data_IF_363465675770
#
_entry.id   IF_363465675770
#
_cell.length_a   1.000
_cell.length_b   1.000
_cell.length_c   1.000
_cell.angle_alpha   90.00
_cell.angle_beta   90.00
_cell.angle_gamma   90.00
#
_symmetry.space_group_name_H-M   'P 1'
#
loop_
_entity.id
_entity.type
_entity.pdbx_description
1 polymer ?
#
# COMPACT_ATOMS: atom_id res chain seq x y z
N UNK A 1 0.76 -26.30 31.37
CA UNK A 1 -0.11 -25.19 30.53
C UNK A 1 0.72 -24.82 29.67
N UNK A 2 2.09 -24.89 29.72
CA UNK A 2 2.83 -24.15 28.16
C UNK A 2 2.46 -24.95 27.20
N UNK A 3 3.08 -25.97 27.13
CA UNK A 3 3.03 -27.32 26.25
C UNK A 3 1.66 -27.36 25.08
N UNK A 4 0.81 -27.13 25.98
CA UNK A 4 -0.87 -26.80 24.91
C UNK A 4 -1.00 -25.81 24.24
N UNK A 5 -0.39 -24.63 25.01
CA UNK A 5 -0.57 -23.00 24.12
C UNK A 5 0.61 -23.50 22.64
N UNK A 6 1.66 -23.97 23.11
CA UNK A 6 2.50 -24.30 22.01
C UNK A 6 1.83 -24.77 20.99
N UNK A 7 1.18 -26.23 21.04
CA UNK A 7 0.56 -27.06 20.16
C UNK A 7 -1.14 -26.07 19.61
N UNK A 8 -1.71 -25.41 20.46
CA UNK A 8 -2.90 -24.60 19.94
C UNK A 8 -2.04 -23.29 18.65
N UNK A 9 -1.09 -22.75 19.30
CA UNK A 9 -0.32 -21.88 18.37
C UNK A 9 -0.05 -22.24 17.06
N UNK A 10 0.96 -23.23 17.05
CA UNK A 10 0.96 -24.05 15.79
C UNK A 10 0.12 -24.42 14.93
N UNK A 11 -0.90 -24.97 15.71
CA UNK A 11 -2.11 -25.58 14.52
C UNK A 11 -3.06 -23.71 14.23
N UNK A 12 -3.14 -23.00 14.95
CA UNK A 12 -3.79 -21.72 14.34
C UNK A 12 -2.52 -20.88 12.75
N UNK A 13 -1.30 -21.02 13.51
CA UNK A 13 -0.68 -21.07 12.53
C UNK A 13 -0.39 -21.31 11.45
N UNK A 14 -0.10 -22.83 11.33
CA UNK A 14 -1.03 -23.55 9.90
C UNK A 14 -2.12 -23.16 9.76
N UNK A 15 -3.39 -23.04 9.94
CA UNK A 15 -4.48 -23.16 9.47
C UNK A 15 -4.58 -21.40 8.93
N UNK A 16 -3.92 -20.62 9.87
CA UNK A 16 -4.00 -19.20 9.04
C UNK A 16 -3.15 -19.43 7.25
N UNK A 17 -1.87 -20.45 7.94
CA UNK A 17 -1.02 -19.88 6.38
C UNK A 17 -2.11 -20.97 5.27
N UNK A 18 -2.55 -22.22 5.56
CA UNK A 18 -3.77 -22.81 4.87
C UNK A 18 -5.07 -22.12 3.89
N UNK A 19 -5.23 -20.84 4.82
CA UNK A 19 -6.47 -20.43 4.58
C UNK A 19 -6.05 -18.81 3.81
N UNK A 20 -4.92 -18.49 3.96
CA UNK A 20 -4.81 -17.24 3.40
C UNK A 20 -3.93 -17.97 1.70
N UNK A 21 -3.13 -19.26 1.64
CA UNK A 21 -2.97 -19.63 0.30
C UNK A 21 -4.11 -20.39 -0.24
N UNK A 22 -5.45 -20.68 0.30
CA UNK A 22 -6.64 -21.15 -0.58
C UNK A 22 -7.05 -19.75 -1.44
N UNK A 23 -6.99 -18.93 -0.43
CA UNK A 23 -7.53 -18.09 -0.76
C UNK A 23 -7.00 -17.04 -1.99
N UNK A 24 -5.88 -16.56 -1.95
CA UNK A 24 -5.07 -15.70 -2.86
C UNK A 24 -4.81 -17.09 -4.32
N UNK A 25 -5.07 -18.60 -4.36
CA UNK A 25 -5.30 -19.18 -5.37
C UNK A 25 -6.58 -19.46 -6.14
N UNK A 26 -7.32 -18.79 -5.30
CA UNK A 26 -8.71 -18.87 -5.83
C UNK A 26 -8.58 -17.13 -6.89
N UNK A 27 -8.09 -16.08 -5.74
CA UNK A 27 -8.03 -15.30 -6.81
C UNK A 27 -7.39 -15.17 -8.38
N UNK A 28 -6.05 -16.06 -7.74
CA UNK A 28 -5.35 -15.58 -9.02
C UNK A 28 -5.54 -16.27 -10.45
N UNK A 29 -6.63 -17.44 -9.95
CA UNK A 29 -7.66 -17.94 -11.10
C UNK A 29 -8.59 -16.86 -11.76
N UNK A 30 -8.90 -16.25 -10.95
CA UNK A 30 -10.07 -15.35 -11.22
C UNK A 30 -9.37 -14.32 -12.27
N UNK A 31 -7.79 -13.31 -11.69
CA UNK A 31 -7.41 -12.81 -12.34
C UNK A 31 -7.13 -13.12 -13.64
N UNK A 32 -6.46 -14.51 -13.83
CA UNK A 32 -6.24 -15.04 -15.17
C UNK A 32 -7.10 -15.67 -16.08
N UNK A 33 -8.39 -15.63 -15.51
CA UNK A 33 -9.90 -15.23 -16.57
C UNK A 33 -10.44 -13.87 -17.24
N UNK A 34 -9.98 -12.89 -16.03
CA UNK A 34 -10.72 -11.39 -16.90
C UNK A 34 -9.73 -10.70 -17.61
N UNK A 35 -8.36 -10.96 -16.90
CA UNK A 35 -7.20 -10.63 -17.89
C UNK A 35 -6.70 -9.60 -16.71
N UNK A 36 -5.26 -9.58 -16.38
CA UNK A 36 -4.80 -8.54 -15.67
C UNK A 36 -5.05 -6.92 -15.38
N UNK A 37 -4.96 -6.44 -16.77
CA UNK A 37 -5.46 -4.89 -16.92
C UNK A 37 -6.60 -4.51 -16.87
N UNK A 38 -7.69 -5.27 -16.87
CA UNK A 38 -9.07 -4.97 -16.97
C UNK A 38 -9.12 -5.31 -15.15
N UNK A 39 -8.45 -6.42 -15.07
CA UNK A 39 -8.73 -6.40 -13.23
C UNK A 39 -8.54 -5.50 -12.51
N UNK A 40 -6.67 -4.88 -13.02
CA UNK A 40 -6.43 -3.73 -11.94
C UNK A 40 -7.23 -2.48 -11.96
N UNK A 41 -7.77 -1.93 -13.25
CA UNK A 41 -8.44 -1.32 -13.51
C UNK A 41 -9.84 -1.04 -12.66
N UNK A 42 -10.45 -2.37 -12.76
CA UNK A 42 -12.13 -2.77 -11.80
C UNK A 42 -11.10 -2.64 -10.39
N UNK A 43 -10.38 -3.13 -10.49
CA UNK A 43 -9.53 -3.07 -8.42
C UNK A 43 -9.50 -1.69 -7.76
N UNK A 44 -8.70 -1.23 -8.79
CA UNK A 44 -8.21 0.77 -8.68
C UNK A 44 -9.65 1.83 -8.55
N UNK A 45 -11.01 1.61 -9.00
CA UNK A 45 -11.89 1.48 -8.83
C UNK A 45 -12.38 1.58 -7.66
N UNK A 46 -12.73 0.67 -6.92
CA UNK A 46 -12.45 0.19 -5.63
C UNK A 46 -11.42 0.70 -4.13
N UNK A 47 -10.93 1.15 -3.88
CA UNK A 47 -9.78 1.43 -3.21
C UNK A 47 -9.80 0.36 -2.08
N UNK A 48 -10.89 0.37 -1.43
CA UNK A 48 -11.09 -1.26 -0.56
C UNK A 48 -10.77 -2.07 -0.95
N UNK A 49 -11.04 -3.02 -1.67
CA UNK A 49 -10.95 -4.42 -2.14
C UNK A 49 -9.25 -4.11 -2.42
N UNK A 50 -8.58 -3.01 -3.15
CA UNK A 50 -7.35 -2.85 -3.00
C UNK A 50 -6.77 -2.85 -1.81
N UNK A 51 -7.28 -2.47 -0.47
CA UNK A 51 -6.46 -2.62 0.81
C UNK A 51 -6.33 -4.21 1.02
N UNK A 52 -8.03 -4.61 1.04
CA UNK A 52 -8.38 -6.22 1.20
C UNK A 52 -6.62 -7.16 0.79
N UNK A 53 -6.68 -7.02 -1.02
CA UNK A 53 -5.86 -7.77 -1.25
C UNK A 53 -4.42 -7.79 -1.37
N UNK A 54 -4.55 -6.23 -0.64
CA UNK A 54 -2.77 -5.59 -0.12
C UNK A 54 -2.70 -6.26 1.04
N UNK A 55 -3.43 -6.45 1.83
CA UNK A 55 -3.97 -7.43 3.17
C UNK A 55 -3.22 -8.44 2.99
N UNK A 56 -3.82 -9.46 2.02
CA UNK A 56 -3.53 -10.72 2.08
C UNK A 56 -2.39 -11.07 1.52
N UNK A 57 -1.84 -10.29 0.59
CA UNK A 57 -0.27 -10.54 -0.12
C UNK A 57 0.86 -9.86 1.51
N UNK A 58 0.59 -8.95 2.15
CA UNK A 58 1.28 -8.65 3.91
C UNK A 58 1.43 -9.93 4.48
N UNK A 59 0.41 -10.37 4.95
CA UNK A 59 -0.08 -11.78 5.32
C UNK A 59 0.90 -12.96 5.03
N UNK A 60 0.94 -13.22 3.57
CA UNK A 60 1.48 -14.13 3.04
C UNK A 60 2.95 -13.61 2.94
N UNK A 61 3.76 -12.93 2.75
CA UNK A 61 5.41 -11.99 3.56
C UNK A 61 5.29 -12.31 4.93
N UNK A 62 4.56 -12.01 5.95
CA UNK A 62 4.84 -12.61 7.25
C UNK A 62 5.12 -13.91 7.23
N UNK A 63 4.50 -14.94 6.80
CA UNK A 63 5.00 -16.70 6.90
C UNK A 63 6.54 -16.57 6.64
N UNK A 64 7.03 -16.16 5.52
CA UNK A 64 8.35 -16.86 5.16
C UNK A 64 9.36 -15.64 6.20
N UNK A 65 8.74 -14.59 6.82
CA UNK A 65 9.73 -14.00 7.65
C UNK A 65 9.78 -14.33 8.64
N UNK A 66 8.90 -14.97 9.30
CA UNK A 66 8.70 -15.74 10.86
C UNK A 66 9.81 -17.16 10.70
N UNK A 67 10.26 -17.67 9.44
CA UNK A 67 10.85 -18.55 9.21
C UNK A 67 12.29 -18.07 8.83
N UNK A 68 12.55 -16.90 8.90
CA UNK A 68 14.10 -16.70 8.42
C UNK A 68 14.53 -15.79 9.47
N UNK A 69 13.87 -16.48 10.89
CA UNK A 69 13.94 -15.19 11.74
C UNK A 69 15.57 -15.91 12.67
N UNK A 70 16.39 -16.81 11.49
CA UNK A 70 16.96 -17.49 12.16
C UNK A 70 19.04 -16.57 11.75
N UNK A 71 17.81 -15.89 11.41
CA UNK A 71 19.55 -14.60 10.28
C UNK A 71 19.87 -13.86 10.85
N UNK A 72 18.77 -13.27 10.98
CA UNK A 72 18.96 -11.39 11.67
C UNK A 72 18.14 -11.07 13.10
N UNK A 73 18.90 -10.13 14.13
CA UNK A 73 17.87 -9.67 14.70
C UNK A 73 16.80 -8.54 14.79
N UNK A 74 16.81 -7.56 13.35
CA UNK A 74 15.86 -6.93 12.99
C UNK A 74 15.30 -7.06 12.45
N UNK A 75 15.00 -8.32 12.09
CA UNK A 75 13.82 -9.11 11.56
C UNK A 75 12.82 -9.44 12.32
N UNK A 76 12.73 -9.23 14.06
CA UNK A 76 12.05 -9.27 15.03
C UNK A 76 11.06 -7.85 15.09
N UNK A 77 11.96 -6.44 14.98
CA UNK A 77 11.24 -5.60 14.70
C UNK A 77 10.76 -5.27 13.55
N UNK A 78 10.23 -5.78 12.70
CA UNK A 78 10.35 -5.65 11.39
C UNK A 78 8.94 -6.47 11.30
N UNK A 79 8.51 -7.50 11.89
CA UNK A 79 7.42 -8.20 12.02
C UNK A 79 6.72 -8.10 12.88
N UNK A 80 6.88 -7.45 14.45
CA UNK A 80 5.88 -6.71 14.70
C UNK A 80 5.56 -5.39 14.26
N UNK A 81 6.04 -4.75 13.46
CA UNK A 81 5.66 -3.76 12.94
C UNK A 81 4.84 -4.23 11.24
N UNK A 82 5.04 -5.30 10.77
CA UNK A 82 4.19 -5.89 9.63
C UNK A 82 2.96 -6.63 10.38
N UNK A 83 2.94 -7.25 11.35
CA UNK A 83 1.61 -7.80 12.29
C UNK A 83 0.78 -6.66 12.88
N UNK A 84 1.45 -5.98 13.04
CA UNK A 84 0.53 -4.05 13.85
C UNK A 84 -0.81 -3.73 12.43
N UNK A 85 0.65 -3.59 11.88
CA UNK A 85 -0.21 -3.51 10.26
C UNK A 85 -0.98 -4.13 9.86
N UNK A 86 -0.92 -4.98 9.92
CA UNK A 86 -2.17 -6.46 9.01
C UNK A 86 -3.55 -5.77 10.05
N UNK A 87 -2.74 -5.83 11.66
CA UNK A 87 -4.20 -5.61 12.30
C UNK A 87 -5.12 -4.48 11.76
N UNK A 88 -4.38 -3.48 12.22
CA UNK A 88 -5.00 -2.25 11.56
C UNK A 88 -5.45 -1.99 10.58
N UNK A 89 -4.90 -3.03 9.10
CA UNK A 89 -5.63 -2.93 7.80
C UNK A 89 -7.28 -3.78 7.72
N UNK A 90 -6.77 -5.08 8.93
CA UNK A 90 -7.95 -5.62 9.12
C UNK A 90 -9.12 -5.03 9.79
N UNK A 91 -9.04 -4.00 10.85
CA UNK A 91 -9.82 -3.20 11.41
C UNK A 91 -10.76 -2.92 10.54
N UNK A 92 -10.15 -1.76 9.27
CA UNK A 92 -10.49 -1.18 8.75
C UNK A 92 -11.96 -2.36 7.41
N UNK A 93 -10.99 -3.50 7.35
CA UNK A 93 -11.87 -4.45 6.60
C UNK A 93 -13.54 -5.06 7.23
N UNK A 94 -13.14 -4.92 8.69
CA UNK A 94 -14.65 -4.88 9.52
C UNK A 94 -15.63 -4.15 9.66
N UNK A 95 -15.37 -2.37 9.04
CA UNK A 95 -16.12 -1.82 9.06
C UNK A 95 -16.70 -1.83 7.52
N UNK A 96 -15.79 -2.40 6.81
CA UNK A 96 -16.97 -2.42 5.72
C UNK A 96 -17.94 -3.39 5.57
N UNK A 97 -17.49 -4.23 6.73
CA UNK A 97 -18.53 -5.69 6.48
C UNK A 97 -20.22 -5.49 6.94
N UNK A 98 -20.23 -4.84 7.86
CA UNK A 98 -21.23 -3.56 8.49
C UNK A 98 -21.83 -3.08 7.52
N UNK A 99 -21.47 -2.93 6.23
CA UNK A 99 -21.91 -1.96 5.22
C UNK A 99 -23.19 -2.81 4.72
N UNK A 100 -23.38 -4.53 4.88
CA UNK A 100 -24.56 -5.26 4.68
C UNK A 100 -25.27 -4.96 5.42
N UNK A 101 -25.62 -4.17 6.52
CA UNK A 101 -27.48 -4.13 7.13
C UNK A 101 -27.45 -2.89 6.63
N UNK A 102 -28.98 -2.67 6.55
CA UNK A 102 -29.83 -2.03 5.82
C UNK A 102 -30.02 -0.53 5.92
N UNK A 103 -29.80 -0.61 7.41
CA UNK A 103 -29.74 0.76 8.34
C UNK A 103 -28.16 1.62 8.47
N UNK A 104 -27.30 0.94 8.67
CA UNK A 104 -25.84 1.27 9.13
C UNK A 104 -25.40 1.59 7.87
N UNK A 105 -25.22 0.91 6.14
CA UNK A 105 -25.02 1.10 5.10
C UNK A 105 -24.41 2.43 4.68
N UNK A 106 -25.43 3.14 4.60
CA UNK A 106 -24.88 4.32 4.08
C UNK A 106 -24.58 5.33 5.12
N UNK A 107 -24.54 5.10 6.31
CA UNK A 107 -23.68 5.70 7.46
C UNK A 107 -22.49 4.93 6.66
N UNK A 108 -22.01 4.52 6.94
CA UNK A 108 -20.43 3.64 6.79
C UNK A 108 -19.67 4.08 5.72
N UNK A 109 -20.93 4.23 4.43
CA UNK A 109 -20.27 4.67 3.17
C UNK A 109 -20.05 6.37 3.04
N UNK A 110 -20.58 7.21 4.16
CA UNK A 110 -20.66 8.57 4.49
C UNK A 110 -18.64 8.38 4.98
N UNK A 111 -18.95 7.79 6.59
CA UNK A 111 -17.58 7.82 7.50
C UNK A 111 -15.95 7.39 6.45
N UNK A 112 -16.83 6.43 5.49
CA UNK A 112 -15.72 6.01 4.90
C UNK A 112 -15.04 6.82 3.85
N UNK A 113 -16.13 7.88 3.05
CA UNK A 113 -15.33 8.57 2.00
C UNK A 113 -15.12 9.87 2.50
N UNK A 114 -14.96 10.36 4.09
CA UNK A 114 -14.69 11.23 4.85
C UNK A 114 -13.31 10.65 5.19
N UNK A 115 -13.10 9.92 5.48
CA UNK A 115 -11.72 8.95 5.84
C UNK A 115 -10.72 9.01 4.98
N UNK A 116 -11.27 8.51 3.80
CA UNK A 116 -10.36 7.94 2.31
C UNK A 116 -9.62 9.57 1.42
N UNK A 117 -10.89 10.56 1.91
CA UNK A 117 -10.87 12.14 1.43
C UNK A 117 -9.69 12.72 2.52
N UNK A 118 -9.90 12.54 3.50
CA UNK A 118 -8.98 13.31 4.18
C UNK A 118 -7.42 12.45 4.47
N UNK A 119 -7.25 11.03 4.53
CA UNK A 119 -6.00 10.60 4.54
C UNK A 119 -5.00 10.46 3.43
N UNK A 120 -5.93 10.65 1.71
CA UNK A 120 -5.43 10.62 0.95
C UNK A 120 -4.37 12.16 0.57
N UNK A 121 -5.33 13.28 0.94
CA UNK A 121 -5.02 14.81 1.42
C UNK A 121 -4.06 14.30 2.68
N UNK A 122 -3.68 14.38 3.45
CA UNK A 122 -2.47 13.62 4.08
C UNK A 122 -1.31 13.09 3.66
N UNK A 123 -1.83 12.35 2.88
CA UNK A 123 -0.49 11.14 1.90
C UNK A 123 0.33 12.02 1.59
N UNK A 124 -1.06 13.06 0.30
CA UNK A 124 -0.43 13.90 -0.70
C UNK A 124 0.79 14.93 0.02
N UNK A 125 0.36 15.92 1.04
CA UNK A 125 1.14 16.78 0.99
C UNK A 125 2.26 15.71 1.99
N UNK A 126 2.60 15.07 2.52
CA UNK A 126 3.43 14.54 3.36
C UNK A 126 4.46 14.07 2.37
N UNK A 127 3.83 13.43 1.09
CA UNK A 127 4.51 12.85 0.02
C UNK A 127 5.43 14.33 -1.21
N UNK A 128 4.82 15.25 -0.90
CA UNK A 128 5.70 16.17 -1.39
C UNK A 128 6.38 17.00 -0.64
N UNK A 129 6.51 16.55 0.61
CA UNK A 129 7.41 16.84 1.96
C UNK A 129 8.91 15.71 1.28
N UNK A 130 8.18 14.92 1.33
CA UNK A 130 9.44 13.82 1.26
C UNK A 130 10.00 13.63 0.57
N UNK A 131 9.87 14.42 -1.37
CA UNK A 131 10.28 14.06 -2.67
C UNK A 131 11.33 15.41 -2.43
N UNK A 132 10.58 16.63 -1.88
CA UNK A 132 11.32 17.76 -1.38
C UNK A 132 13.19 17.66 -0.85
N UNK A 133 12.73 16.65 0.53
CA UNK A 133 14.26 16.39 1.03
C UNK A 133 14.89 15.35 0.33
N UNK A 134 14.02 14.30 -0.40
CA UNK A 134 14.98 13.33 -0.55
C UNK A 134 15.72 14.19 -2.05
N UNK A 135 15.30 15.10 -2.39
CA UNK A 135 16.01 16.02 -4.01
C UNK A 135 17.19 16.34 -3.53
N UNK A 136 16.66 17.56 -2.24
CA UNK A 136 18.43 18.28 -1.69
C UNK A 136 19.33 16.84 -0.87
N UNK A 137 19.16 16.25 -0.96
CA UNK A 137 20.16 14.57 -0.31
C UNK A 137 20.03 14.48 -1.42
N UNK A 138 19.86 14.25 -2.49
CA UNK A 138 20.47 13.25 -3.70
C UNK A 138 21.15 14.27 -4.70
N UNK A 139 20.79 15.61 -4.39
CA UNK A 139 21.50 16.08 -5.07
C UNK A 139 22.90 16.90 -4.33
N UNK A 140 23.26 16.81 -3.25
CA UNK A 140 24.46 17.04 -2.54
C UNK A 140 25.89 15.63 -2.87
N UNK A 141 24.95 14.17 -2.69
CA UNK A 141 25.96 13.56 -2.91
C UNK A 141 26.09 13.19 -4.15
N UNK A 142 25.44 13.75 -5.08
CA UNK A 142 25.96 13.60 -6.75
C UNK A 142 26.79 14.64 -6.88
N UNK A 143 26.97 15.40 -6.10
CA UNK A 143 28.01 16.96 -6.51
C UNK A 143 28.99 16.18 -5.66
N UNK A 144 28.94 15.19 -4.10
CA UNK A 144 30.46 14.58 -3.72
C UNK A 144 30.56 13.86 -4.54
N UNK A 145 30.20 13.17 -5.47
CA UNK A 145 30.48 11.90 -6.07
C UNK A 145 31.40 12.45 -7.94
N UNK A 146 30.89 13.68 -7.74
CA UNK A 146 31.43 14.03 -9.43
C UNK A 146 32.94 14.84 -9.06
N UNK A 147 32.72 15.34 -8.00
CA UNK A 147 33.65 15.84 -7.61
C UNK A 147 35.23 15.48 -7.33
N UNK A 148 35.32 14.09 -7.32
CA UNK A 148 36.17 13.00 -7.28
C UNK A 148 36.63 12.72 -8.82
N UNK A 149 35.42 12.79 -9.84
CA UNK A 149 36.24 12.31 -10.72
C UNK A 149 36.61 13.11 -11.82
N UNK A 150 36.26 14.57 -12.26
CA UNK A 150 36.88 15.39 -13.35
C UNK A 150 36.34 17.05 -11.93
N UNK A 151 37.64 17.59 -11.89
CA UNK A 151 37.74 18.93 -11.09
C UNK A 151 37.24 20.11 -12.29
N UNK A 152 36.95 19.86 -13.47
CA UNK A 152 36.77 21.39 -14.17
C UNK A 152 35.63 20.68 -15.38
N UNK A 153 34.40 20.42 -15.27
CA UNK A 153 33.55 20.73 -16.44
C UNK A 153 31.97 21.57 -15.36
N UNK A 154 31.06 21.87 -16.22
CA UNK A 154 30.29 23.32 -15.50
C UNK A 154 28.88 21.97 -15.15
N UNK A 155 28.51 21.85 -13.62
CA UNK A 155 27.27 21.28 -12.81
C UNK A 155 26.19 22.45 -12.75
N UNK A 156 25.88 23.22 -13.71
CA UNK A 156 24.76 23.22 -14.01
C UNK A 156 23.47 23.28 -15.14
N UNK A 157 23.65 22.33 -16.48
CA UNK A 157 23.08 21.47 -17.14
C UNK A 157 22.15 20.25 -16.97
N UNK A 158 23.17 19.36 -15.63
CA UNK A 158 22.62 18.03 -15.98
C UNK A 158 21.47 18.06 -14.93
N UNK A 159 22.12 18.95 -13.68
CA UNK A 159 21.11 18.79 -12.34
C UNK A 159 19.53 20.07 -12.60
N UNK A 160 19.76 20.79 -13.84
CA UNK A 160 18.20 21.10 -14.04
C UNK A 160 17.73 20.30 -15.29
N UNK A 161 18.28 19.28 -15.62
CA UNK A 161 17.39 18.19 -16.33
C UNK A 161 17.16 17.28 -15.09
N UNK A 162 17.34 16.95 -14.60
CA UNK A 162 17.23 15.90 -13.42
C UNK A 162 15.93 16.17 -12.66
N UNK A 163 16.09 17.86 -12.10
CA UNK A 163 15.03 18.74 -11.40
C UNK A 163 13.63 18.65 -11.92
N UNK A 164 13.71 18.88 -13.31
CA UNK A 164 12.81 18.40 -14.45
C UNK A 164 11.72 17.13 -14.65
N UNK A 165 12.92 16.16 -14.44
CA UNK A 165 12.63 14.85 -14.87
C UNK A 165 11.91 14.12 -13.23
N UNK A 166 12.10 14.52 -11.84
CA UNK A 166 11.20 14.28 -10.76
C UNK A 166 10.53 14.93 -10.55
N UNK A 167 10.36 16.71 -11.21
CA UNK A 167 8.88 17.04 -10.54
C UNK A 167 7.99 16.78 -11.72
N UNK A 168 8.39 16.29 -13.01
CA UNK A 168 7.61 15.96 -13.90
C UNK A 168 7.02 14.07 -13.39
N UNK A 169 7.56 13.50 -12.11
CA UNK A 169 7.11 12.59 -12.00
C UNK A 169 6.57 12.85 -11.07
N UNK A 170 6.86 13.70 -10.01
CA UNK A 170 5.81 14.36 -9.02
C UNK A 170 4.88 14.76 -9.21
N UNK A 171 4.60 15.48 -10.28
CA UNK A 171 3.44 16.37 -11.15
C UNK A 171 2.41 15.06 -11.78
N UNK A 172 3.40 14.11 -12.54
CA UNK A 172 2.42 13.46 -12.93
C UNK A 172 2.12 12.12 -12.02
N UNK A 173 2.43 12.16 -10.52
CA UNK A 173 1.62 11.01 -9.62
C UNK A 173 0.60 11.93 -8.84
N UNK A 174 1.05 13.16 -9.01
CA UNK A 174 0.18 13.97 -8.26
C UNK A 174 -1.10 14.05 -9.47
N UNK A 175 -1.20 14.15 -10.66
CA UNK A 175 -2.43 14.05 -11.03
C UNK A 175 -2.67 12.91 -11.27
N UNK A 176 -1.83 11.83 -11.18
CA UNK A 176 -2.51 10.23 -11.49
C UNK A 176 -3.31 10.34 -10.13
N UNK A 177 -3.05 10.59 -8.94
CA UNK A 177 -3.83 10.45 -7.67
C UNK A 177 -4.86 11.36 -7.54
N UNK A 178 -4.82 12.93 -8.01
CA UNK A 178 -5.71 13.78 -8.05
C UNK A 178 -7.40 13.84 -9.10
N UNK A 179 -6.36 12.65 -10.40
CA UNK A 179 -7.31 11.94 -11.23
C UNK A 179 -8.06 10.80 -10.88
N UNK A 180 -7.52 10.24 -9.92
CA UNK A 180 -8.01 9.26 -8.88
C UNK A 180 -9.29 9.38 -7.50
N UNK A 181 -9.08 10.67 -7.16
CA UNK A 181 -9.73 11.17 -6.41
C UNK A 181 -11.04 11.80 -6.88
N UNK A 182 -10.77 12.65 -7.78
CA UNK A 182 -12.04 13.16 -8.96
C UNK A 182 -12.66 12.38 -9.70
N UNK A 183 -12.00 11.24 -10.45
CA UNK A 183 -12.19 9.93 -11.01
C UNK A 183 -13.04 9.53 -10.06
N UNK A 184 -12.55 8.87 -9.14
CA UNK A 184 -13.38 8.01 -8.44
C UNK A 184 -14.47 8.30 -7.51
N UNK A 185 -14.78 10.12 -7.33
CA UNK A 185 -15.82 10.26 -6.69
C UNK A 185 -16.74 10.37 -7.83
N UNK A 186 -16.63 10.15 -9.04
CA UNK A 186 -17.98 10.01 -10.00
C UNK A 186 -18.41 8.99 -10.36
N UNK A 187 -17.59 7.68 -9.93
CA UNK A 187 -17.85 6.58 -9.75
C UNK A 187 -18.43 6.05 -8.65
N UNK A 188 -18.42 6.06 -7.94
CA UNK A 188 -19.18 6.01 -6.76
C UNK A 188 -20.68 7.03 -6.65
N UNK A 189 -20.49 7.96 -7.49
CA UNK A 189 -21.80 8.77 -7.84
C UNK A 189 -22.61 7.94 -8.55
N UNK A 190 -22.22 6.81 -9.52
CA UNK A 190 -23.21 6.07 -9.92
C UNK A 190 -23.75 4.62 -10.02
N UNK A 191 -23.16 4.41 -9.16
CA UNK A 191 -23.37 3.32 -7.96
C UNK A 191 -25.01 3.10 -8.23
N UNK A 192 -25.84 1.95 -7.73
CA UNK A 192 -26.88 2.08 -8.04
C UNK A 192 -26.96 1.68 -6.26
N UNK A 193 -28.13 2.40 -5.42
CA UNK A 193 -28.39 1.85 -4.23
C UNK A 193 -28.75 0.34 -4.47
N UNK A 194 -27.68 -0.32 -4.06
CA UNK A 194 -28.06 -1.99 -3.58
C UNK A 194 -28.29 -1.77 -2.30
#
# INVERSE_FOLDING_TARGET
MSYMLQYLRFCCELLTFLAVVIRTSKDIVDMQQIGLRRWWMAISAFPEKVLHKASQVTLLLIVPIRTACFIHPVMLLLDNVMTITVVLMTTMHFLFYCRGMRFVGPFVLMVYKIIVGDMLRFLLIYSVFILGFAQEKAMDLAIWGANEMIPSLPNYTLCASQKKIVACLSISFYITMYGILIGGSRIVANLPPG
#
